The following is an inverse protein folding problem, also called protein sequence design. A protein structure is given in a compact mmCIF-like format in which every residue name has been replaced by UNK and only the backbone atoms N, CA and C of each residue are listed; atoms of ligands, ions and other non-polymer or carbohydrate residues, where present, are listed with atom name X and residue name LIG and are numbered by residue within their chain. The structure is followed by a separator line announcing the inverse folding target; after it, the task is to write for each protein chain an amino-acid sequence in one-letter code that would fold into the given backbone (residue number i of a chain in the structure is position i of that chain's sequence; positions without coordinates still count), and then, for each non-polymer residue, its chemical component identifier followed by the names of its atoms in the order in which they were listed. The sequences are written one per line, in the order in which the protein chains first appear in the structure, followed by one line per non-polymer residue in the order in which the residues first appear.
data_IF_740006316056
#
_entry.id   IF_740006316056
#
_cell.length_a   1.000
_cell.length_b   1.000
_cell.length_c   1.000
_cell.angle_alpha   90.00
_cell.angle_beta   90.00
_cell.angle_gamma   90.00
#
_symmetry.space_group_name_H-M   'P 1'
#
loop_
_entity.id
_entity.type
_entity.pdbx_description
1 polymer ?
#
# COMPACT_ATOMS: atom_id res chain seq x y z
N UNK A 1 10.40 -3.04 -25.59
CA UNK A 1 9.22 -1.80 -25.70
C UNK A 1 9.43 -1.66 -24.38
N UNK A 2 9.44 -0.18 -24.40
CA UNK A 2 9.90 0.21 -22.76
C UNK A 2 7.96 0.20 -22.27
N UNK A 3 7.98 -0.48 -21.51
CA UNK A 3 6.47 -0.43 -20.77
C UNK A 3 5.97 0.90 -20.33
N UNK A 4 5.46 1.20 -20.77
CA UNK A 4 4.62 2.86 -20.47
C UNK A 4 3.75 2.59 -18.90
N UNK A 5 4.10 3.77 -18.50
CA UNK A 5 3.33 3.86 -16.58
C UNK A 5 2.98 4.54 -16.54
N UNK A 6 1.87 4.86 -16.23
CA UNK A 6 1.25 5.50 -14.96
C UNK A 6 0.62 5.80 -13.90
N UNK A 7 0.88 7.29 -13.10
CA UNK A 7 0.47 7.24 -11.40
C UNK A 7 -0.91 7.21 -11.15
N UNK A 8 -0.94 6.58 -9.78
CA UNK A 8 -1.96 5.79 -9.53
C UNK A 8 -2.31 6.82 -7.98
N UNK A 9 -3.67 7.14 -7.60
CA UNK A 9 -3.32 7.43 -5.92
C UNK A 9 -4.08 6.43 -5.24
N UNK A 10 -3.71 6.40 -4.15
CA UNK A 10 -4.34 5.64 -3.06
C UNK A 10 -4.76 6.69 -2.14
N UNK A 11 -5.99 6.62 -1.95
CA UNK A 11 -6.73 8.17 -1.08
C UNK A 11 -7.99 6.95 -0.50
N UNK A 12 -8.09 7.61 0.99
CA UNK A 12 -9.63 7.16 1.58
C UNK A 12 -10.57 8.78 1.63
N UNK A 13 -11.39 8.69 1.63
CA UNK A 13 -12.62 9.93 1.53
C UNK A 13 -12.83 9.95 3.18
N UNK A 14 -12.80 11.06 3.80
CA UNK A 14 -12.94 11.23 5.14
C UNK A 14 -14.15 12.19 4.86
N UNK A 15 -15.47 12.08 5.21
CA UNK A 15 -16.88 12.65 5.19
C UNK A 15 -16.54 14.26 5.30
N UNK A 16 -16.10 14.39 6.56
CA UNK A 16 -16.34 16.14 6.60
C UNK A 16 -14.74 16.43 6.15
N UNK A 17 -13.82 16.03 5.77
CA UNK A 17 -12.57 16.50 5.52
C UNK A 17 -12.05 16.63 4.10
N UNK A 18 -13.36 15.53 3.54
CA UNK A 18 -12.49 15.25 2.07
C UNK A 18 -11.82 14.34 1.68
N UNK A 19 -11.01 13.92 0.61
CA UNK A 19 -9.85 12.97 0.28
C UNK A 19 -8.84 13.22 0.90
N UNK A 20 -7.81 12.16 0.97
CA UNK A 20 -6.63 12.22 1.52
C UNK A 20 -5.68 11.27 1.26
N UNK A 21 -4.77 11.74 0.56
CA UNK A 21 -3.96 10.59 -0.56
C UNK A 21 -2.77 9.85 0.95
N UNK A 22 -2.51 8.84 0.48
CA UNK A 22 -1.56 7.79 1.43
C UNK A 22 -0.43 7.72 0.44
N UNK A 23 -0.48 7.05 -0.82
CA UNK A 23 0.56 7.42 -1.39
C UNK A 23 0.20 7.15 -3.23
N UNK A 24 1.29 7.72 -3.66
CA UNK A 24 1.23 8.17 -5.39
C UNK A 24 2.13 6.73 -6.03
N UNK A 25 1.19 5.47 -6.87
CA UNK A 25 2.22 4.66 -7.22
C UNK A 25 2.05 4.44 -8.83
N UNK A 26 3.22 3.99 -9.16
CA UNK A 26 3.59 4.31 -10.74
C UNK A 26 3.05 2.93 -11.12
N UNK A 27 2.69 2.56 -11.74
CA UNK A 27 2.15 1.28 -12.38
C UNK A 27 2.29 0.80 -13.83
N UNK A 28 2.53 -0.19 -14.54
CA UNK A 28 2.48 -0.65 -16.40
C UNK A 28 0.65 0.16 -16.56
N UNK A 29 0.45 0.83 -17.57
CA UNK A 29 -0.66 1.04 -18.26
C UNK A 29 -1.43 0.08 -18.14
N UNK A 30 -1.02 -1.30 -18.11
CA UNK A 30 -2.55 -2.32 -17.96
C UNK A 30 -2.77 -2.68 -16.45
N UNK A 31 -2.49 -2.29 -15.50
CA UNK A 31 -2.97 -2.16 -14.06
C UNK A 31 -3.47 -0.66 -13.73
N UNK A 32 -4.66 -1.49 -13.17
CA UNK A 32 -5.19 -0.20 -12.64
C UNK A 32 -5.34 -0.45 -11.29
N UNK A 33 -5.93 0.68 -10.32
CA UNK A 33 -6.22 0.70 -9.13
C UNK A 33 -7.67 0.73 -8.95
N UNK A 34 -8.00 -0.45 -7.94
CA UNK A 34 -9.56 -0.15 -7.08
C UNK A 34 -9.82 -0.18 -5.74
N UNK A 35 -10.83 -0.40 -5.07
CA UNK A 35 -11.14 -0.49 -4.30
C UNK A 35 -10.87 -1.54 -3.65
N UNK A 36 -10.34 -1.53 -2.03
CA UNK A 36 -9.77 -2.95 -1.33
C UNK A 36 -11.04 -3.13 -0.27
N UNK A 37 -10.40 -4.62 0.11
CA UNK A 37 -11.75 -4.98 1.20
C UNK A 37 -11.44 -4.43 2.11
N UNK A 38 -10.72 -4.03 2.94
CA UNK A 38 -10.28 -3.37 4.39
C UNK A 38 -10.65 -2.22 4.36
N UNK A 39 -11.71 -1.84 5.51
CA UNK A 39 -12.39 -0.46 5.81
C UNK A 39 -11.08 0.58 5.34
N UNK A 40 -11.03 1.77 5.12
CA UNK A 40 -9.87 2.48 4.87
C UNK A 40 -10.33 3.75 6.00
N UNK A 41 -9.11 4.86 6.72
CA UNK A 41 -9.58 5.60 7.92
C UNK A 41 -8.66 6.19 7.82
N UNK A 42 -8.97 7.43 8.12
CA UNK A 42 -7.68 8.14 8.41
C UNK A 42 -7.93 9.29 9.66
N UNK A 43 -6.54 8.91 10.40
CA UNK A 43 -6.26 9.25 11.81
C UNK A 43 -6.18 11.01 12.10
N UNK A 44 -5.36 10.90 11.04
CA UNK A 44 -3.97 12.31 11.08
C UNK A 44 -3.17 12.62 9.85
N UNK A 45 -4.06 13.74 9.16
CA UNK A 45 -3.50 14.57 7.83
C UNK A 45 -2.85 16.20 8.58
N UNK A 46 -1.86 16.33 6.81
CA UNK A 46 -0.80 17.08 7.15
C UNK A 46 -1.30 17.63 5.42
N UNK A 47 -1.14 19.31 5.06
CA UNK A 47 -1.25 19.30 3.67
C UNK A 47 0.24 19.97 3.72
N UNK A 48 0.25 19.25 2.33
CA UNK A 48 1.92 19.54 1.67
C UNK A 48 1.54 20.50 0.21
N UNK A 49 2.21 21.04 -0.24
CA UNK A 49 2.33 21.29 -1.71
C UNK A 49 0.57 21.70 -1.95
N UNK A 50 -0.67 22.51 -1.23
CA UNK A 50 -1.30 22.20 -1.51
C UNK A 50 -2.72 20.99 -1.44
N UNK A 51 -2.24 19.64 -1.47
CA UNK A 51 -2.54 18.48 -1.49
C UNK A 51 -2.64 17.63 0.29
N UNK A 52 -3.88 16.85 0.34
CA UNK A 52 -3.75 16.57 1.98
C UNK A 52 -3.34 15.16 1.75
N UNK A 53 -2.70 14.79 2.50
CA UNK A 53 -2.14 13.47 2.82
C UNK A 53 -2.54 13.29 4.25
N UNK A 54 -2.59 11.59 4.05
CA UNK A 54 -3.07 11.16 5.44
C UNK A 54 -1.56 10.54 6.27
N UNK A 55 -1.32 11.49 7.69
CA UNK A 55 0.29 10.70 7.90
C UNK A 55 -0.09 10.06 9.05
N UNK A 56 -1.03 9.95 9.44
CA UNK A 56 -1.71 8.55 10.20
C UNK A 56 -3.08 8.36 9.59
N UNK A 57 -3.06 6.74 9.47
CA UNK A 57 -4.53 5.84 9.11
C UNK A 57 -3.96 4.90 8.25
N UNK A 58 -4.74 4.27 7.98
CA UNK A 58 -4.83 2.77 6.45
C UNK A 58 -5.73 3.02 5.48
N UNK A 59 -5.41 2.55 4.38
CA UNK A 59 -5.85 2.68 3.23
C UNK A 59 -5.63 1.53 2.23
N UNK A 60 -6.84 0.58 1.51
CA UNK A 60 -6.60 -0.17 0.94
C UNK A 60 -7.01 -0.50 -0.10
N UNK A 61 -6.28 -0.97 -1.18
CA UNK A 61 -6.51 -1.23 -2.92
C UNK A 61 -6.25 -2.90 -3.48
N UNK A 62 -6.89 -2.77 -4.25
CA UNK A 62 -6.52 -3.96 -5.32
C UNK A 62 -6.16 -3.31 -6.47
N UNK A 63 -4.38 -3.88 -6.75
CA UNK A 63 -4.09 -3.80 -8.23
C UNK A 63 -4.66 -4.81 -8.94
N UNK A 64 -5.20 -4.52 -9.81
CA UNK A 64 -5.65 -5.49 -10.98
C UNK A 64 -5.05 -5.55 -12.26
N UNK A 65 -3.84 -6.75 -12.59
CA UNK A 65 -3.48 -6.33 -14.45
C UNK A 65 -4.24 -7.47 -15.12
N UNK A 66 -5.38 -6.71 -15.39
CA UNK A 66 -6.58 -7.16 -16.50
C UNK A 66 -6.21 -7.98 -17.61
N UNK A 67 -4.66 -7.70 -17.98
CA UNK A 67 -4.15 -8.23 -19.57
C UNK A 67 -3.79 -9.87 -18.26
N UNK A 68 -3.24 -9.81 -17.65
CA UNK A 68 -2.86 -11.40 -16.86
C UNK A 68 -4.08 -12.22 -16.20
N UNK A 69 -5.22 -11.51 -16.03
CA UNK A 69 -6.11 -11.73 -14.90
C UNK A 69 -5.81 -11.77 -13.54
N UNK A 70 -5.32 -11.25 -13.15
CA UNK A 70 -4.64 -11.45 -11.59
C UNK A 70 -4.57 -10.09 -10.86
N UNK A 71 -4.62 -9.88 -9.43
CA UNK A 71 -4.65 -9.35 -8.44
C UNK A 71 -3.87 -9.34 -7.40
N UNK A 72 -3.33 -7.95 -6.51
CA UNK A 72 -3.33 -7.72 -5.77
C UNK A 72 -3.65 -7.21 -4.62
N UNK A 73 -3.42 -7.67 -3.35
CA UNK A 73 -4.01 -6.43 -2.61
C UNK A 73 -3.17 -5.96 -2.00
N UNK A 74 -3.67 -4.84 -2.03
CA UNK A 74 -2.20 -3.82 -1.20
C UNK A 74 -2.84 -3.08 -0.04
N UNK A 75 -2.18 -3.22 1.14
CA UNK A 75 -2.35 -2.22 2.36
C UNK A 75 -1.53 -1.33 2.70
N UNK A 76 -1.70 0.06 3.18
CA UNK A 76 -1.01 1.26 3.10
C UNK A 76 -1.13 1.63 4.24
N UNK A 77 -0.28 1.74 5.56
CA UNK A 77 -0.80 2.06 6.79
C UNK A 77 0.63 3.05 7.13
N UNK A 78 -0.09 4.34 7.40
CA UNK A 78 0.97 5.74 7.66
C UNK A 78 0.87 5.78 9.04
N UNK A 79 2.07 6.12 9.82
CA UNK A 79 1.77 6.78 11.45
C UNK A 79 3.02 7.94 11.63
N UNK A 80 2.70 8.29 12.62
CA UNK A 80 3.41 9.57 12.81
C UNK A 80 4.87 9.00 13.78
N UNK A 81 4.67 7.36 14.38
CA UNK A 81 6.05 6.89 14.69
C UNK A 81 5.97 5.52 13.75
N UNK A 82 6.81 4.48 14.24
CA UNK A 82 6.49 3.39 13.82
C UNK A 82 5.07 2.72 13.63
N UNK A 83 5.36 2.00 12.31
CA UNK A 83 4.37 0.93 12.06
C UNK A 83 4.77 -0.43 12.64
N UNK A 84 4.08 -1.24 13.19
CA UNK A 84 4.14 -2.86 13.54
C UNK A 84 4.60 -3.40 12.41
N UNK A 85 5.73 -4.15 11.99
CA UNK A 85 5.94 -5.13 10.89
C UNK A 85 4.86 -6.28 11.15
N UNK A 86 4.33 -6.58 10.21
CA UNK A 86 3.30 -7.84 10.03
C UNK A 86 4.67 -8.91 10.01
N UNK A 87 3.42 -9.87 10.95
CA UNK A 87 3.93 -11.11 11.40
C UNK A 87 4.27 -12.21 9.78
N UNK A 88 5.78 -11.99 9.67
CA UNK A 88 5.52 -13.27 8.23
C UNK A 88 5.93 -14.29 8.53
N UNK A 89 5.37 -15.58 7.53
CA UNK A 89 6.05 -16.79 7.95
C UNK A 89 7.01 -17.21 6.61
N UNK A 90 8.02 -17.63 7.61
CA UNK A 90 9.55 -17.73 6.71
C UNK A 90 9.91 -16.61 5.82
N UNK A 91 9.96 -14.94 6.68
CA UNK A 91 9.84 -13.97 6.45
C UNK A 91 11.83 -14.29 5.75
N UNK A 92 12.60 -13.39 4.28
CA UNK A 92 13.25 -13.20 3.92
C UNK A 92 13.39 -11.54 3.80
N UNK A 93 14.73 -11.28 4.61
CA UNK A 93 14.33 -9.35 5.02
C UNK A 93 15.49 -9.00 4.62
N UNK A 94 15.45 -8.07 3.71
CA UNK A 94 16.12 -6.75 3.27
C UNK A 94 15.94 -5.53 2.96
N UNK A 95 17.47 -4.53 2.22
CA UNK A 95 17.48 -2.90 1.94
C UNK A 95 17.03 -2.88 0.70
N UNK A 96 16.31 -1.96 0.00
CA UNK A 96 16.15 -1.04 -0.79
C UNK A 96 16.00 0.30 -0.87
N UNK A 97 16.02 0.85 -2.36
CA UNK A 97 15.79 2.41 -2.43
C UNK A 97 14.35 2.68 -3.08
N UNK A 98 13.59 2.93 -2.45
CA UNK A 98 12.58 3.35 -2.97
C UNK A 98 12.07 4.94 -2.96
N UNK A 99 11.54 5.96 -4.26
CA UNK A 99 11.39 6.77 -4.45
C UNK A 99 12.69 8.00 -3.78
N UNK A 100 14.02 7.48 -4.13
CA UNK A 100 14.51 7.99 -3.25
C UNK A 100 14.77 8.23 -1.68
N UNK A 101 14.20 7.33 -0.97
CA UNK A 101 13.96 6.70 0.46
C UNK A 101 14.77 5.28 0.56
N UNK A 102 15.45 5.24 2.14
CA UNK A 102 15.76 3.99 2.13
C UNK A 102 14.78 3.09 3.20
N UNK A 103 14.50 1.89 2.26
CA UNK A 103 13.48 1.39 2.46
C UNK A 103 14.20 0.11 3.16
N UNK A 104 13.27 -0.66 4.37
CA UNK A 104 13.38 -2.43 4.51
C UNK A 104 11.92 -2.88 3.71
N UNK A 105 12.69 -3.88 3.47
CA UNK A 105 11.53 -4.85 3.29
C UNK A 105 11.77 -6.42 3.79
N UNK A 106 10.66 -7.29 3.41
CA UNK A 106 10.68 -8.53 4.12
C UNK A 106 9.23 -9.45 2.74
N UNK A 107 9.90 -10.61 2.38
CA UNK A 107 8.90 -11.17 1.29
C UNK A 107 9.03 -12.63 2.60
N UNK A 108 7.27 -12.91 2.25
CA UNK A 108 7.01 -14.29 2.97
C UNK A 108 5.90 -14.88 2.76
N UNK A 109 5.49 -15.38 3.48
CA UNK A 109 3.80 -15.89 3.60
C UNK A 109 2.98 -15.55 5.06
N UNK A 110 1.97 -15.49 4.51
CA UNK A 110 0.93 -14.67 5.97
C UNK A 110 -0.07 -15.89 5.15
N UNK A 111 -1.17 -16.29 6.47
CA UNK A 111 -2.30 -17.07 6.38
C UNK A 111 -3.88 -16.05 6.95
N UNK A 112 -4.18 -16.55 5.86
CA UNK A 112 -5.79 -15.25 6.03
C UNK A 112 -6.88 -16.15 6.52
N UNK A 113 -7.56 -15.77 6.48
CA UNK A 113 -9.09 -16.44 6.79
C UNK A 113 -9.31 -16.59 8.33
N UNK A 114 -10.67 -17.34 8.96
CA UNK A 114 -11.21 -17.82 10.21
C UNK A 114 -10.01 -18.67 10.78
N UNK A 115 -9.96 -20.06 10.29
CA UNK A 115 -9.33 -20.75 10.07
C UNK A 115 -7.48 -20.73 9.71
N UNK A 116 -7.29 -19.44 9.03
CA UNK A 116 -5.70 -19.46 8.92
C UNK A 116 -4.94 -20.28 7.62
N UNK A 117 -6.33 -21.11 7.02
CA UNK A 117 -6.23 -21.95 5.71
C UNK A 117 -5.79 -21.58 4.55
N UNK A 118 -5.94 -20.26 3.99
CA UNK A 118 -5.69 -19.44 3.25
C UNK A 118 -3.78 -19.03 3.36
N UNK A 119 -2.93 -19.40 2.40
CA UNK A 119 -1.57 -19.15 2.49
C UNK A 119 -1.62 -18.15 1.16
N UNK A 120 -1.05 -16.71 1.79
CA UNK A 120 -0.46 -15.62 0.34
C UNK A 120 0.75 -15.57 0.13
N UNK A 121 2.00 -14.79 -0.55
CA UNK A 121 2.79 -14.26 -0.29
C UNK A 121 2.57 -12.75 -0.52
N UNK A 122 3.43 -12.00 0.81
CA UNK A 122 3.23 -10.89 1.25
C UNK A 122 4.55 -10.75 0.73
N UNK A 123 4.86 -9.31 0.21
CA UNK A 123 5.93 -8.29 0.89
C UNK A 123 5.49 -7.11 1.33
N UNK A 124 5.87 -6.98 2.46
CA UNK A 124 6.05 -5.85 3.33
C UNK A 124 7.12 -4.93 2.91
N UNK A 125 6.88 -3.86 2.77
CA UNK A 125 7.82 -2.45 2.79
C UNK A 125 7.66 -1.15 3.39
N UNK A 126 8.73 -1.01 4.17
CA UNK A 126 8.28 0.13 4.79
C UNK A 126 9.81 1.04 4.65
N UNK A 127 9.31 2.17 4.84
CA UNK A 127 10.74 3.51 4.99
C UNK A 127 9.54 4.97 5.57
N UNK A 128 10.95 5.55 5.64
CA UNK A 128 10.85 6.95 6.45
C UNK A 128 10.50 8.15 5.44
N UNK A 129 9.94 9.36 5.38
CA UNK A 129 9.67 10.14 4.57
C UNK A 129 10.20 11.30 5.73
#
# INVERSE_FOLDING_TARGET
MKSSTRDHVVAATHFVLGPSNFIVLRLPENWDLRLGRTPMDVDYTVFLDGVRWAQAGQASALLVDAKAGRAIELTVQTARESVSAQKLLDARHGTCRIGGHDAAYAIGAANFGLFKTKHYAVLHVAFRC
#
